data_IF_912009483863
#
_entry.id   IF_912009483863
#
_cell.length_a   1.000
_cell.length_b   1.000
_cell.length_c   1.000
_cell.angle_alpha   90.00
_cell.angle_beta   90.00
_cell.angle_gamma   90.00
#
_symmetry.space_group_name_H-M   'P 1'
#
loop_
_entity.id
_entity.type
_entity.pdbx_description
1 polymer ?
#
# COMPACT_ATOMS: atom_id res chain seq x y z
N UNK A 1 -24.13 -19.94 -54.63
CA UNK A 1 -23.74 -18.35 -54.09
C UNK A 1 -24.62 -17.80 -53.53
N UNK A 2 -24.07 -17.30 -52.24
CA UNK A 2 -24.97 -16.20 -50.99
C UNK A 2 -24.49 -16.52 -49.92
N UNK A 3 -22.98 -16.04 -49.17
CA UNK A 3 -23.05 -15.83 -48.10
C UNK A 3 -24.28 -14.94 -46.98
N UNK A 4 -24.62 -15.69 -45.65
CA UNK A 4 -25.08 -14.79 -44.70
C UNK A 4 -24.46 -14.65 -43.44
N UNK A 5 -23.43 -13.86 -43.62
CA UNK A 5 -22.51 -13.75 -42.32
C UNK A 5 -23.96 -12.62 -41.51
N UNK A 6 -24.05 -13.44 -40.20
CA UNK A 6 -24.91 -12.41 -39.24
C UNK A 6 -23.96 -12.58 -38.24
N UNK A 7 -23.65 -10.59 -38.42
CA UNK A 7 -22.74 -10.50 -37.28
C UNK A 7 -23.10 -10.30 -35.91
N UNK A 8 -22.68 -10.87 -35.44
CA UNK A 8 -23.05 -10.45 -33.55
C UNK A 8 -21.82 -9.69 -32.76
N UNK A 9 -21.97 -8.32 -33.09
CA UNK A 9 -21.13 -7.41 -32.68
C UNK A 9 -21.37 -7.90 -30.59
N UNK A 10 -21.18 -8.35 -30.04
CA UNK A 10 -21.03 -8.72 -28.48
C UNK A 10 -19.61 -7.29 -27.65
N UNK A 11 -20.22 -6.26 -28.19
CA UNK A 11 -19.43 -5.20 -27.28
C UNK A 11 -19.90 -5.16 -26.01
N UNK A 12 -19.07 -6.08 -25.13
CA UNK A 12 -18.94 -5.88 -23.54
C UNK A 12 -17.40 -5.39 -23.15
N UNK A 13 -17.25 -4.19 -23.58
CA UNK A 13 -16.75 -3.17 -22.87
C UNK A 13 -17.06 -2.65 -21.14
N UNK A 14 -16.66 -4.25 -20.16
CA UNK A 14 -16.64 -3.47 -18.83
C UNK A 14 -15.34 -2.97 -18.76
N UNK A 15 -15.93 -1.52 -18.64
CA UNK A 15 -14.78 -0.46 -18.24
C UNK A 15 -15.64 -0.60 -17.15
N UNK A 16 -15.73 -1.10 -16.14
CA UNK A 16 -15.76 -0.89 -14.82
C UNK A 16 -14.30 -1.46 -13.79
N UNK A 17 -13.40 -1.20 -14.20
CA UNK A 17 -12.42 -0.49 -12.70
C UNK A 17 -12.90 0.15 -11.86
N UNK A 18 -13.79 0.17 -11.34
CA UNK A 18 -14.62 1.05 -9.88
C UNK A 18 -12.97 0.61 -8.85
N UNK A 19 -12.53 1.81 -8.87
CA UNK A 19 -11.13 1.79 -7.99
C UNK A 19 -12.02 1.60 -6.50
N UNK A 20 -12.19 0.35 -5.53
CA UNK A 20 -13.16 0.13 -4.88
C UNK A 20 -12.21 0.88 -3.44
N UNK A 21 -12.78 1.46 -2.90
CA UNK A 21 -12.36 1.58 -1.38
C UNK A 21 -12.62 0.34 -0.94
N UNK A 22 -11.43 0.15 -0.43
CA UNK A 22 -11.16 -1.23 0.66
C UNK A 22 -11.79 -1.15 1.66
N UNK A 23 -12.50 -1.99 2.55
CA UNK A 23 -12.18 -1.73 3.88
C UNK A 23 -10.54 -2.54 4.46
N UNK A 24 -10.17 -1.98 5.91
CA UNK A 24 -9.17 -2.49 6.49
C UNK A 24 -9.46 -3.68 6.37
N UNK A 25 -8.75 -4.77 6.35
CA UNK A 25 -9.12 -6.30 6.10
C UNK A 25 -8.80 -6.91 8.11
N UNK A 26 -10.27 -7.82 8.42
CA UNK A 26 -9.97 -8.17 9.81
C UNK A 26 -8.94 -8.84 10.32
N UNK A 27 -8.41 -8.20 11.49
CA UNK A 27 -7.23 -9.11 12.02
C UNK A 27 -7.30 -10.58 12.07
N UNK A 28 -5.89 -10.99 11.46
CA UNK A 28 -5.61 -12.37 11.98
C UNK A 28 -5.06 -12.70 13.19
N UNK A 29 -4.55 -11.45 13.92
CA UNK A 29 -3.48 -11.54 15.03
C UNK A 29 -4.51 -12.80 16.22
N UNK A 30 -3.77 -13.62 17.01
CA UNK A 30 -4.08 -14.55 18.12
C UNK A 30 -2.95 -13.94 19.36
N UNK A 31 -3.80 -14.26 20.39
CA UNK A 31 -3.53 -13.80 21.08
C UNK A 31 -1.81 -14.60 21.65
N UNK A 32 -1.74 -15.68 20.92
CA UNK A 32 -0.59 -16.60 21.19
C UNK A 32 0.97 -16.18 20.40
N UNK A 33 0.68 -15.07 19.45
CA UNK A 33 1.67 -14.54 18.12
C UNK A 33 2.70 -14.15 18.95
N UNK A 34 3.43 -14.30 18.04
CA UNK A 34 4.76 -12.95 18.64
C UNK A 34 4.46 -11.77 17.83
N UNK A 35 4.79 -10.67 18.20
CA UNK A 35 4.30 -9.62 18.18
C UNK A 35 5.88 -8.53 18.01
N UNK A 36 6.17 -7.62 17.04
CA UNK A 36 6.84 -6.72 16.95
C UNK A 36 6.36 -5.56 16.67
N UNK A 37 6.85 -4.28 17.01
CA UNK A 37 6.77 -3.20 16.83
C UNK A 37 7.77 -2.05 15.85
N UNK A 38 7.42 -0.90 15.68
CA UNK A 38 7.65 -0.27 15.23
C UNK A 38 7.22 1.15 15.10
N UNK A 39 7.67 2.19 15.96
CA UNK A 39 6.96 3.04 16.60
C UNK A 39 6.03 2.65 17.50
N UNK A 40 4.43 3.19 16.55
CA UNK A 40 3.27 3.01 17.21
C UNK A 40 2.34 1.69 16.82
N UNK A 41 2.75 1.38 15.30
CA UNK A 41 2.77 -0.25 14.67
C UNK A 41 2.89 -1.34 15.00
N UNK A 42 2.18 -2.08 15.61
CA UNK A 42 2.42 -3.76 15.89
C UNK A 42 1.67 -4.64 14.80
N UNK A 43 3.32 -5.22 14.94
CA UNK A 43 2.88 -6.56 13.61
C UNK A 43 2.56 -7.86 14.70
N UNK A 44 1.77 -8.84 14.38
CA UNK A 44 1.92 -10.15 14.79
C UNK A 44 2.22 -11.35 14.09
N UNK A 45 3.02 -12.01 14.18
CA UNK A 45 3.49 -12.96 13.33
C UNK A 45 3.53 -14.46 13.62
N UNK A 46 2.43 -15.63 13.29
CA UNK A 46 2.68 -16.62 13.32
C UNK A 46 4.32 -17.42 13.48
N UNK A 47 4.69 -17.71 14.92
CA UNK A 47 6.11 -17.97 15.23
C UNK A 47 6.41 -19.69 14.47
N UNK A 48 5.38 -20.02 13.98
CA UNK A 48 5.67 -21.38 13.10
C UNK A 48 5.71 -20.89 11.46
N UNK A 49 5.62 -20.31 11.10
CA UNK A 49 5.43 -19.29 9.92
C UNK A 49 7.39 -18.43 9.62
N UNK A 50 7.18 -17.88 10.68
CA UNK A 50 8.51 -16.76 10.88
C UNK A 50 10.04 -17.05 11.00
N UNK A 51 10.67 -17.14 9.76
CA UNK A 51 11.77 -17.60 9.63
C UNK A 51 13.25 -16.83 9.97
N UNK A 52 12.99 -15.28 9.96
CA UNK A 52 13.81 -14.52 10.40
C UNK A 52 13.31 -12.66 10.75
N UNK A 53 13.44 -12.12 11.60
CA UNK A 53 12.86 -10.66 12.14
C UNK A 53 14.47 -10.15 11.95
N UNK A 54 14.99 -8.79 11.22
CA UNK A 54 15.89 -8.07 11.62
C UNK A 54 15.65 -6.55 11.66
N UNK A 55 16.05 -5.99 12.72
CA UNK A 55 16.32 -4.86 12.28
C UNK A 55 17.75 -3.65 11.70
N UNK A 56 17.36 -3.01 11.14
CA UNK A 56 18.35 -2.31 10.33
C UNK A 56 18.85 -1.24 10.75
N UNK A 57 20.31 -1.26 11.40
CA UNK A 57 20.51 -0.36 12.11
C UNK A 57 20.56 0.79 10.65
N UNK A 58 19.98 2.17 11.59
CA UNK A 58 20.02 3.48 11.04
C UNK A 58 19.16 4.60 11.60
N UNK A 59 19.67 5.66 10.88
CA UNK A 59 18.49 6.96 11.38
C UNK A 59 17.33 6.73 11.12
N UNK A 60 16.52 5.74 10.41
CA UNK A 60 14.79 5.37 9.93
C UNK A 60 14.87 4.06 10.87
N UNK A 61 14.04 4.46 11.52
CA UNK A 61 13.81 2.69 12.46
C UNK A 61 13.36 1.97 10.94
N UNK A 62 13.67 0.76 11.28
CA UNK A 62 12.96 0.29 9.76
C UNK A 62 13.41 -1.60 10.49
N UNK A 63 12.64 -2.34 10.09
CA UNK A 63 12.92 -3.86 10.45
C UNK A 63 13.07 -4.81 9.21
N UNK A 64 12.86 -5.77 8.74
CA UNK A 64 12.87 -6.66 8.12
C UNK A 64 12.37 -8.47 8.52
N UNK A 65 11.24 -9.04 7.67
CA UNK A 65 11.29 -9.77 8.20
C UNK A 65 10.59 -10.60 6.73
N UNK A 66 10.92 -12.32 7.33
CA UNK A 66 11.07 -13.65 6.32
C UNK A 66 10.05 -14.61 6.58
N UNK A 67 8.90 -14.81 6.13
CA UNK A 67 7.87 -15.69 6.01
C UNK A 67 8.66 -17.28 5.39
N UNK A 68 8.19 -18.52 5.71
CA UNK A 68 8.52 -20.21 5.58
C UNK A 68 7.57 -19.79 3.79
N UNK A 69 8.29 -19.87 2.73
CA UNK A 69 8.01 -19.53 1.41
C UNK A 69 7.85 -18.16 0.67
N UNK A 70 8.02 -17.11 1.59
CA UNK A 70 7.91 -15.93 0.92
C UNK A 70 9.21 -14.84 1.40
N UNK A 71 8.83 -14.24 0.11
CA UNK A 71 10.00 -12.75 0.18
C UNK A 71 10.54 -12.34 1.28
N UNK A 72 11.12 -11.46 1.42
CA UNK A 72 11.66 -10.46 2.33
C UNK A 72 10.63 -9.23 2.40
N UNK A 73 10.21 -8.95 3.07
CA UNK A 73 9.32 -7.74 3.66
C UNK A 73 10.00 -6.72 4.10
N UNK A 74 10.48 -5.65 4.19
CA UNK A 74 10.70 -4.41 4.67
C UNK A 74 9.55 -3.49 5.70
N UNK A 75 10.25 -2.82 6.60
CA UNK A 75 8.79 -2.38 7.13
C UNK A 75 9.77 -0.92 7.73
N UNK A 76 9.30 0.12 7.30
CA UNK A 76 10.00 1.19 7.65
C UNK A 76 9.17 2.55 8.36
N UNK A 77 10.01 3.32 8.87
CA UNK A 77 8.81 4.52 9.44
C UNK A 77 9.54 5.64 8.92
N UNK A 78 9.27 6.24 8.16
CA UNK A 78 9.71 7.00 7.30
C UNK A 78 9.36 8.77 6.80
N UNK A 79 10.26 9.79 7.18
CA UNK A 79 10.04 11.23 6.63
C UNK A 79 8.91 10.97 5.46
N UNK A 80 7.97 12.09 5.57
CA UNK A 80 6.92 12.39 4.42
C UNK A 80 7.61 12.92 3.61
N UNK A 81 8.62 13.73 3.69
CA UNK A 81 9.63 14.64 2.82
C UNK A 81 10.37 13.74 1.79
N UNK A 82 10.84 12.14 2.59
CA UNK A 82 11.52 11.32 2.09
C UNK A 82 10.45 10.76 0.78
N UNK A 83 9.29 10.30 1.54
CA UNK A 83 8.14 9.58 0.50
C UNK A 83 7.75 10.15 -0.20
N UNK A 84 7.20 11.30 -0.75
CA UNK A 84 6.80 12.12 -1.51
C UNK A 84 7.63 13.16 -2.11
N UNK A 85 8.82 13.59 -1.95
CA UNK A 85 9.83 14.13 -2.33
C UNK A 85 9.16 15.48 -2.13
N UNK A 86 8.57 16.05 -1.10
CA UNK A 86 8.65 17.35 -1.13
C UNK A 86 7.10 18.11 -1.44
N UNK A 87 6.41 16.58 -2.53
CA UNK A 87 5.52 16.78 -3.20
C UNK A 87 4.60 17.62 -2.43
N UNK A 88 3.95 16.29 -0.98
CA UNK A 88 2.76 16.94 -0.68
C UNK A 88 2.95 18.74 0.39
N UNK A 89 3.79 19.01 0.46
CA UNK A 89 4.76 20.52 0.92
C UNK A 89 4.18 21.51 -0.35
N UNK A 90 4.65 21.00 -1.38
CA UNK A 90 4.44 21.92 -2.89
C UNK A 90 3.05 22.27 -3.19
N UNK A 91 2.53 21.37 -2.82
CA UNK A 91 1.04 21.78 -3.72
C UNK A 91 -0.07 21.63 -1.86
N UNK A 92 0.33 22.15 -1.07
CA UNK A 92 0.00 22.44 0.66
C UNK A 92 -0.98 21.67 1.05
N UNK A 93 -0.79 20.19 0.73
CA UNK A 93 -1.67 18.98 1.23
C UNK A 93 -1.14 18.51 2.59
N UNK A 94 -1.64 17.57 3.47
CA UNK A 94 -0.98 17.09 3.85
C UNK A 94 -0.94 15.63 3.22
N UNK A 95 -0.10 15.09 3.81
CA UNK A 95 0.36 13.42 3.38
C UNK A 95 -0.90 12.64 3.06
N UNK A 96 -1.38 12.63 3.94
CA UNK A 96 -2.53 11.83 3.45
C UNK A 96 -3.55 12.30 2.14
N UNK A 97 -3.35 13.42 2.13
CA UNK A 97 -4.52 13.90 1.08
C UNK A 97 -3.65 13.61 -0.27
N UNK A 98 -2.46 14.20 -0.27
CA UNK A 98 -1.43 13.96 -0.90
C UNK A 98 -1.65 12.13 -1.82
N UNK A 99 -1.87 11.74 -1.04
CA UNK A 99 -1.91 10.01 -1.53
C UNK A 99 -3.30 9.69 -1.89
N UNK A 100 -4.13 10.42 -1.20
CA UNK A 100 -5.73 10.86 -1.86
C UNK A 100 -5.33 10.96 -3.10
N UNK A 101 -5.23 12.26 -3.53
CA UNK A 101 -5.25 12.86 -4.49
C UNK A 101 -4.40 12.05 -5.91
N UNK A 102 -3.14 11.37 -5.48
CA UNK A 102 -2.92 10.32 -6.42
C UNK A 102 -4.07 8.82 -6.84
N UNK A 103 -4.28 8.28 -5.18
CA UNK A 103 -5.48 7.34 -6.11
C UNK A 103 -6.90 8.03 -6.35
N UNK A 104 -7.23 8.86 -6.76
CA UNK A 104 -8.05 9.57 -7.20
C UNK A 104 -7.75 9.82 -8.63
N UNK A 105 -6.78 10.28 -9.02
CA UNK A 105 -6.29 10.44 -10.08
C UNK A 105 -6.28 12.34 -10.14
N UNK A 106 -6.50 12.96 -9.29
CA UNK A 106 -7.03 14.13 -9.57
C UNK A 106 -6.22 14.71 -10.36
N UNK A 107 -6.64 15.69 -11.15
CA UNK A 107 -6.43 17.15 -12.01
C UNK A 107 -6.41 18.34 -10.60
N UNK A 108 -6.77 18.30 -9.52
CA UNK A 108 -6.10 19.78 -8.93
C UNK A 108 -4.73 19.49 -8.43
N UNK A 109 -3.87 18.62 -8.21
CA UNK A 109 -2.61 18.48 -8.77
C UNK A 109 -2.22 18.49 -10.25
N UNK A 110 -1.35 19.38 -10.25
CA UNK A 110 -0.52 20.17 -11.64
C UNK A 110 0.69 19.44 -11.57
N UNK A 111 0.21 18.55 -13.38
CA UNK A 111 1.21 17.29 -14.10
C UNK A 111 0.76 16.40 -12.85
N UNK A 112 -0.73 15.58 -12.18
CA UNK A 112 -0.85 14.59 -11.86
C UNK A 112 -0.32 13.59 -12.62
N UNK A 113 0.07 13.12 -13.75
CA UNK A 113 0.51 12.40 -14.66
C UNK A 113 1.88 11.93 -14.60
N UNK A 114 2.80 13.30 -14.42
CA UNK A 114 4.07 12.92 -14.29
C UNK A 114 4.56 12.54 -13.08
N UNK A 115 3.89 12.97 -11.62
CA UNK A 115 3.40 12.45 -10.34
C UNK A 115 3.16 10.83 -10.40
N UNK A 116 2.23 10.35 -10.91
CA UNK A 116 1.74 8.85 -10.79
C UNK A 116 2.73 8.23 -11.59
N UNK A 117 3.69 8.94 -12.59
CA UNK A 117 4.65 7.81 -13.54
C UNK A 117 5.89 7.67 -12.33
N UNK A 118 6.17 9.02 -11.81
CA UNK A 118 7.21 8.88 -10.87
C UNK A 118 7.06 7.79 -9.50
N UNK A 119 5.74 7.50 -8.86
CA UNK A 119 5.22 6.38 -8.10
C UNK A 119 5.36 5.31 -9.02
N UNK A 120 5.95 4.86 -10.05
CA UNK A 120 5.36 3.92 -11.87
C UNK A 120 3.77 3.49 -11.76
N UNK A 121 2.90 4.20 -11.13
CA UNK A 121 1.39 4.45 -11.20
C UNK A 121 0.72 4.40 -12.48
N UNK A 122 0.44 2.95 -13.42
CA UNK A 122 0.08 3.18 -14.74
C UNK A 122 -1.01 1.97 -14.89
N UNK A 123 -0.77 1.76 -16.14
CA UNK A 123 -1.52 0.57 -16.69
C UNK A 123 -1.40 -0.73 -15.92
N UNK A 124 -0.23 -1.17 -15.71
CA UNK A 124 0.84 -2.25 -15.15
C UNK A 124 0.38 -2.63 -13.81
N UNK A 125 0.60 -1.11 -13.15
CA UNK A 125 0.65 -1.01 -11.56
C UNK A 125 -0.17 0.16 -11.24
N UNK A 126 -0.96 -0.94 -10.03
CA UNK A 126 -2.35 -0.04 -10.07
C UNK A 126 -1.81 0.65 -8.36
N UNK A 127 -2.55 1.70 -7.60
CA UNK A 127 -2.75 2.12 -6.66
C UNK A 127 -4.28 1.62 -5.96
N UNK A 128 -4.22 0.90 -4.53
CA UNK A 128 -5.15 0.31 -3.86
C UNK A 128 -5.56 1.39 -2.62
N UNK A 129 -6.43 0.87 -2.26
CA UNK A 129 -6.62 1.77 -0.80
C UNK A 129 -7.43 1.19 0.13
N UNK A 130 -6.62 0.81 1.42
CA UNK A 130 -7.73 0.59 2.24
C UNK A 130 -7.91 1.24 3.54
N UNK A 131 -8.48 1.31 4.21
CA UNK A 131 -9.32 2.71 5.31
C UNK A 131 -9.37 2.04 6.38
N UNK A 132 -8.85 2.19 7.76
CA UNK A 132 -9.58 1.86 9.19
C UNK A 132 -9.81 3.04 9.91
N UNK A 133 -11.12 3.54 10.17
CA UNK A 133 -11.31 5.02 10.65
C UNK A 133 -10.52 5.79 9.79
N UNK A 134 -9.45 7.06 10.19
CA UNK A 134 -8.82 7.61 9.78
C UNK A 134 -7.39 7.20 9.60
N UNK A 135 -7.13 6.16 9.98
CA UNK A 135 -6.03 5.59 8.83
C UNK A 135 -6.09 5.21 8.09
N UNK A 136 -5.07 5.09 6.64
CA UNK A 136 -5.19 4.71 5.09
C UNK A 136 -3.75 4.18 4.84
N UNK A 137 -4.24 2.96 4.08
CA UNK A 137 -3.32 2.18 3.57
C UNK A 137 -2.81 2.71 2.01
N UNK A 138 -2.34 2.91 1.38
CA UNK A 138 -2.43 2.81 -0.02
C UNK A 138 -1.17 1.94 -0.93
N UNK A 139 -1.54 0.80 -1.34
CA UNK A 139 -0.74 0.15 -2.08
C UNK A 139 -0.77 -0.13 -3.23
N UNK A 140 0.75 0.12 -4.14
CA UNK A 140 0.98 0.39 -5.30
C UNK A 140 1.42 -1.17 -5.45
N UNK A 141 1.09 -1.31 -6.55
CA UNK A 141 1.29 -3.06 -7.21
C UNK A 141 1.37 -3.28 -8.26
N UNK A 142 2.30 -4.18 -9.22
CA UNK A 142 1.46 -4.52 -9.94
C UNK A 142 2.93 -5.59 -11.03
N UNK A 143 3.59 -4.71 -11.73
CA UNK A 143 4.92 -5.20 -12.72
C UNK A 143 5.84 -4.07 -12.18
N UNK A 144 6.19 -3.96 -11.60
CA UNK A 144 7.09 -3.16 -11.38
C UNK A 144 8.29 -3.58 -10.12
N UNK A 145 9.15 -3.05 -10.20
CA UNK A 145 10.40 -3.70 -9.88
C UNK A 145 10.42 -3.92 -8.07
N UNK A 146 10.01 -3.62 -7.13
CA UNK A 146 9.47 -3.16 -5.70
C UNK A 146 7.71 -3.19 -5.75
N UNK A 147 7.12 -3.65 -4.55
CA UNK A 147 5.42 -2.83 -4.74
C UNK A 147 6.09 -2.80 -3.21
N UNK A 148 5.05 -1.87 -2.95
CA UNK A 148 4.80 -0.90 -1.44
C UNK A 148 3.40 -0.38 -1.68
N UNK A 149 3.24 -0.41 0.45
CA UNK A 149 2.48 -0.18 0.97
C UNK A 149 2.68 0.86 1.75
N UNK A 150 2.35 2.04 1.80
CA UNK A 150 2.09 3.42 2.31
C UNK A 150 1.30 3.89 3.04
N UNK A 151 0.93 3.51 4.93
CA UNK A 151 0.38 3.52 5.81
C UNK A 151 0.52 5.01 6.46
N UNK A 152 -0.63 5.85 6.57
CA UNK A 152 -1.13 7.25 6.70
C UNK A 152 -1.38 7.03 7.98
N UNK A 153 -1.23 8.04 9.03
CA UNK A 153 -2.22 8.61 10.19
C UNK A 153 -2.22 10.51 9.53
N UNK A 154 -3.56 10.89 10.29
CA UNK A 154 -3.81 11.91 10.35
C UNK A 154 -2.57 12.92 10.78
N UNK A 155 -2.33 13.92 10.37
CA UNK A 155 -1.16 14.80 11.02
C UNK A 155 -0.13 14.36 11.48
N UNK A 156 0.13 13.33 11.17
CA UNK A 156 1.78 12.60 10.94
C UNK A 156 2.65 13.39 9.75
N UNK A 157 4.18 13.53 10.21
CA UNK A 157 4.97 14.08 9.30
C UNK A 157 5.74 12.99 8.75
N UNK A 158 5.37 11.19 9.43
CA UNK A 158 5.91 9.96 9.03
C UNK A 158 4.93 9.12 8.03
N UNK A 159 5.30 8.39 7.39
CA UNK A 159 4.92 7.39 6.70
C UNK A 159 5.54 6.12 6.64
N UNK A 160 4.63 4.80 7.65
CA UNK A 160 4.94 3.37 7.46
C UNK A 160 4.92 2.94 5.59
N UNK A 161 5.70 2.67 5.48
CA UNK A 161 6.53 2.34 4.03
C UNK A 161 6.55 0.63 4.39
N UNK A 162 5.90 -0.21 3.47
CA UNK A 162 6.39 -1.21 3.86
C UNK A 162 6.27 -1.80 2.13
N UNK A 163 7.53 -2.63 1.60
CA UNK A 163 8.38 -3.01 0.53
C UNK A 163 8.97 -4.32 0.43
N UNK A 164 8.60 -5.10 -0.70
CA UNK A 164 8.72 -6.59 -1.01
C UNK A 164 8.24 -7.16 -2.29
N UNK A 165 8.01 -8.49 -2.36
CA UNK A 165 7.32 -8.52 -3.31
C UNK A 165 6.18 -8.84 -2.98
N UNK A 166 5.32 -7.94 -3.20
CA UNK A 166 3.54 -7.91 -2.59
C UNK A 166 2.23 -7.61 -3.77
N UNK A 167 2.27 -9.22 -3.56
CA UNK A 167 0.50 -9.29 -4.63
C UNK A 167 -0.61 -8.50 -3.54
N UNK A 168 -1.68 -8.16 -4.14
CA UNK A 168 -3.04 -7.70 -3.50
C UNK A 168 -3.54 -8.57 -2.65
N UNK A 169 -3.48 -9.73 -2.36
CA UNK A 169 -3.94 -10.88 -1.59
C UNK A 169 -2.67 -10.68 -0.47
N UNK A 170 -1.52 -10.56 -0.64
CA UNK A 170 -0.01 -10.25 0.37
C UNK A 170 -0.41 -9.33 1.02
N UNK A 171 -1.00 -8.22 0.35
CA UNK A 171 -1.04 -6.80 0.99
C UNK A 171 -2.04 -6.62 1.98
N UNK A 172 -3.30 -7.16 1.46
CA UNK A 172 -4.43 -8.03 2.66
C UNK A 172 -4.36 -8.89 3.92
N UNK A 173 -3.28 -9.88 3.65
CA UNK A 173 -2.94 -10.55 4.58
C UNK A 173 -1.61 -9.46 5.39
N UNK A 174 -0.87 -8.87 5.25
CA UNK A 174 -0.14 -7.88 5.54
C UNK A 174 -0.62 -6.93 6.65
N UNK A 175 -1.95 -6.32 5.99
CA UNK A 175 -2.36 -5.20 6.75
C UNK A 175 -3.89 -6.13 7.70
N UNK A 176 -4.25 -7.12 7.92
CA UNK A 176 -4.90 -7.89 8.88
C UNK A 176 -3.99 -8.27 9.95
N UNK A 177 -2.39 -8.51 9.82
CA UNK A 177 -1.82 -8.25 10.80
C UNK A 177 -1.32 -7.26 11.62
N UNK A 178 -1.60 -6.18 11.06
CA UNK A 178 -1.10 -5.07 11.77
C UNK A 178 -2.41 -4.34 12.81
N UNK A 179 -1.78 -4.44 14.02
CA UNK A 179 -2.47 -3.71 15.15
C UNK A 179 -2.21 -2.38 15.29
N UNK A 180 -3.25 -1.53 14.32
CA UNK A 180 -3.02 -0.26 14.31
C UNK A 180 -3.26 0.36 15.77
N UNK A 181 -2.80 1.71 15.52
CA UNK A 181 -2.23 1.98 17.21
C UNK A 181 -2.99 1.99 18.21
N UNK A 182 -2.49 1.73 19.12
CA UNK A 182 -2.78 1.97 20.34
C UNK A 182 -3.20 2.92 20.85
N UNK A 183 -4.23 3.71 21.45
CA UNK A 183 -4.23 5.28 21.35
C UNK A 183 -3.32 5.42 23.11
N UNK A 184 -2.02 5.75 22.25
CA UNK A 184 -1.44 5.99 23.81
C UNK A 184 -2.04 7.24 24.35
#
# INVERSE_FOLDING_TARGET
>A
MKFKTLSLACALTFNVYAHANTEWPSSICESSDLTTSIVDLAFCFDKKKLTRIQNIGGSIPTFTYTESNGGDISVGYIPSSIVTNDLHIKYKLSVQVFFQKLYEKSDEINNINAILNAYNINVENHIFMFQNNDVKAYAIIGKQRIDTIYITTPKSEFVYQITGDISLDKATEILSRIKLPIKI
#
